data_IF_236693470567
#
_entry.id   IF_236693470567
#
_cell.length_a   1.000
_cell.length_b   1.000
_cell.length_c   1.000
_cell.angle_alpha   90.00
_cell.angle_beta   90.00
_cell.angle_gamma   90.00
#
_symmetry.space_group_name_H-M   'P 1'
#
loop_
_entity.id
_entity.type
_entity.pdbx_description
1 polymer ?
#
# COMPACT_ATOMS: atom_id res chain seq x y z
N UNK A 1 -7.01 19.21 16.85
CA UNK A 1 -7.84 17.91 16.85
C UNK A 1 -6.74 16.56 17.53
N UNK A 2 -6.88 16.29 18.41
CA UNK A 2 -6.26 15.64 19.20
C UNK A 2 -5.69 14.17 18.66
N UNK A 3 -4.61 14.27 17.74
CA UNK A 3 -3.81 13.01 17.91
C UNK A 3 -3.99 12.20 19.01
N UNK A 4 -5.26 11.23 19.65
CA UNK A 4 -5.50 10.45 20.27
C UNK A 4 -4.14 9.49 19.47
N UNK A 5 -3.13 9.39 20.76
CA UNK A 5 -2.09 8.88 20.55
C UNK A 5 -2.23 7.21 21.42
N UNK A 6 -3.15 6.58 19.84
CA UNK A 6 -3.32 5.31 20.18
C UNK A 6 -2.30 4.15 20.08
N UNK A 7 -2.56 3.52 21.27
CA UNK A 7 -1.36 2.13 21.36
C UNK A 7 -1.63 1.51 20.06
N UNK A 8 -0.18 1.36 19.02
CA UNK A 8 -0.40 0.14 17.73
C UNK A 8 -0.42 -1.16 18.08
N UNK A 9 -1.58 -1.40 17.16
CA UNK A 9 -2.04 -2.81 17.94
C UNK A 9 -1.71 -3.91 16.75
N UNK A 10 -1.16 -4.69 17.13
CA UNK A 10 -0.68 -5.86 15.55
C UNK A 10 -1.71 -6.49 15.63
N UNK A 11 -2.45 -7.11 14.20
CA UNK A 11 -3.41 -7.43 13.86
C UNK A 11 -3.33 -8.74 13.56
N UNK A 12 -1.96 -9.13 12.52
CA UNK A 12 -1.67 -10.49 12.34
C UNK A 12 -0.22 -10.02 11.93
N UNK A 13 0.73 -11.43 12.04
CA UNK A 13 2.20 -11.68 12.19
C UNK A 13 1.86 -13.14 11.28
N UNK A 14 2.71 -13.15 10.09
CA UNK A 14 3.19 -14.07 9.52
C UNK A 14 4.78 -13.97 8.81
N UNK A 15 5.13 -15.72 9.31
CA UNK A 15 6.21 -15.47 8.13
C UNK A 15 6.00 -16.25 6.91
N UNK A 16 7.08 -15.81 5.66
CA UNK A 16 7.11 -16.23 5.01
C UNK A 16 8.75 -16.63 4.33
N UNK A 17 8.54 -17.06 2.76
CA UNK A 17 9.80 -17.43 2.45
C UNK A 17 11.10 -16.30 2.25
N UNK A 18 10.08 -15.35 2.54
CA UNK A 18 10.79 -13.70 2.44
C UNK A 18 11.41 -12.94 3.69
N UNK A 19 10.93 -14.05 4.87
CA UNK A 19 10.94 -13.55 6.06
C UNK A 19 9.44 -13.11 6.70
N UNK A 20 9.35 -12.17 7.75
CA UNK A 20 8.20 -11.63 8.53
C UNK A 20 7.45 -10.44 8.02
N UNK A 21 6.50 -10.40 8.09
CA UNK A 21 5.46 -9.87 7.74
C UNK A 21 4.17 -9.14 8.35
N UNK A 22 3.91 -7.84 8.93
CA UNK A 22 3.11 -7.74 10.10
C UNK A 22 2.31 -6.79 9.40
N UNK A 23 0.54 -7.26 10.13
CA UNK A 23 -0.37 -6.32 9.78
C UNK A 23 -0.52 -5.27 10.87
N UNK A 24 -0.38 -4.04 11.29
CA UNK A 24 -0.45 -3.17 12.33
C UNK A 24 -1.66 -2.19 11.81
N UNK A 25 -2.37 -2.05 13.04
CA UNK A 25 -3.35 -0.98 13.12
C UNK A 25 -3.06 0.13 14.14
N UNK A 26 -2.97 1.24 13.91
CA UNK A 26 -2.53 2.24 14.68
C UNK A 26 -3.85 3.60 14.14
N UNK A 27 -4.52 4.10 15.13
CA UNK A 27 -5.89 4.45 15.10
C UNK A 27 -7.01 3.87 14.19
N UNK A 28 -7.24 4.89 12.73
CA UNK A 28 -7.77 3.90 11.62
C UNK A 28 -7.09 3.68 10.57
N UNK A 29 -5.74 3.37 10.48
CA UNK A 29 -4.89 3.43 9.66
C UNK A 29 -4.37 1.79 10.26
N UNK A 30 -3.85 1.52 8.76
CA UNK A 30 -3.40 -0.32 8.61
C UNK A 30 -1.85 0.06 7.91
N UNK A 31 -1.24 -0.40 8.76
CA UNK A 31 0.02 -0.69 8.68
C UNK A 31 0.80 -1.42 8.08
N UNK A 32 1.63 -1.61 6.77
CA UNK A 32 2.51 -3.17 6.37
C UNK A 32 3.86 -3.02 7.26
N UNK A 33 4.71 -3.41 7.81
CA UNK A 33 5.75 -3.79 8.26
C UNK A 33 6.43 -5.56 7.58
N UNK A 34 7.64 -5.03 7.25
CA UNK A 34 7.89 -6.48 6.72
C UNK A 34 9.67 -6.14 7.81
N UNK A 35 9.79 -7.45 8.48
CA UNK A 35 11.05 -7.45 8.99
C UNK A 35 11.50 -6.26 9.73
N UNK A 36 10.79 -6.20 10.21
CA UNK A 36 10.43 -4.67 11.48
C UNK A 36 10.96 -3.43 10.42
N UNK A 37 10.89 -3.44 8.94
CA UNK A 37 11.16 -2.08 8.51
C UNK A 37 9.72 -1.61 7.94
N UNK A 38 9.06 -0.21 8.60
CA UNK A 38 7.67 0.04 8.26
C UNK A 38 7.91 0.19 6.64
N UNK A 39 6.82 -0.20 5.70
CA UNK A 39 7.03 -0.26 4.57
C UNK A 39 5.75 1.06 3.94
N UNK A 40 4.78 0.57 4.52
CA UNK A 40 3.73 1.80 4.39
C UNK A 40 2.46 1.85 5.11
N UNK A 41 1.59 3.08 5.11
CA UNK A 41 0.17 2.86 5.41
C UNK A 41 -0.89 3.26 4.77
N UNK A 42 -1.93 3.14 5.08
CA UNK A 42 -3.51 3.97 4.64
C UNK A 42 -3.78 5.07 4.64
N UNK A 43 -2.27 6.20 5.29
CA UNK A 43 -2.39 7.57 5.48
C UNK A 43 -2.45 8.23 4.68
N UNK A 44 -1.73 7.85 3.10
CA UNK A 44 -1.58 8.59 1.78
C UNK A 44 -1.22 7.27 1.03
N UNK A 45 -1.76 7.64 -0.50
CA UNK A 45 -1.81 6.80 -1.05
C UNK A 45 -1.21 7.82 -2.66
N UNK A 46 -0.92 9.24 -2.72
CA UNK A 46 -0.53 9.75 -3.48
C UNK A 46 0.75 9.34 -4.63
N UNK A 47 1.20 8.70 -4.25
CA UNK A 47 2.76 7.86 -4.80
C UNK A 47 1.98 7.06 -5.67
N UNK A 48 1.24 6.31 -5.04
CA UNK A 48 0.82 5.24 -5.94
C UNK A 48 -0.10 5.80 -7.26
N UNK A 49 -0.66 6.78 -6.80
CA UNK A 49 -2.09 7.07 -7.50
C UNK A 49 -1.25 7.57 -9.23
N UNK A 50 -0.05 8.31 -8.28
CA UNK A 50 0.43 9.37 -9.34
C UNK A 50 1.33 8.40 -10.32
N UNK A 51 1.90 7.12 -9.97
CA UNK A 51 2.50 6.76 -10.70
C UNK A 51 1.62 5.57 -11.74
N UNK A 52 0.36 5.45 -11.35
CA UNK A 52 -0.32 4.69 -12.49
C UNK A 52 -0.77 6.30 -13.61
N UNK A 53 -0.69 7.00 -13.23
CA UNK A 53 -1.36 8.06 -13.92
C UNK A 53 -0.21 8.21 -15.14
N UNK A 54 0.78 8.15 -14.60
CA UNK A 54 1.93 8.69 -15.31
C UNK A 54 2.48 7.54 -16.18
N UNK A 55 2.34 6.23 -15.69
CA UNK A 55 2.39 4.72 -16.52
C UNK A 55 1.16 5.10 -17.37
N UNK A 56 -0.02 5.49 -17.26
CA UNK A 56 -0.99 5.33 -18.26
C UNK A 56 -0.96 6.14 -19.38
N UNK A 57 -0.14 7.79 -19.14
CA UNK A 57 0.30 8.67 -20.08
C UNK A 57 1.27 8.03 -21.28
N UNK A 58 1.90 7.30 -20.16
CA UNK A 58 3.02 6.86 -21.48
C UNK A 58 2.55 5.72 -22.38
N UNK A 59 0.84 5.62 -22.39
CA UNK A 59 0.01 4.30 -23.56
C UNK A 59 0.27 5.13 -24.74
N UNK A 60 0.26 5.87 -24.82
CA UNK A 60 -0.44 7.09 -26.32
C UNK A 60 -1.62 6.84 -26.95
N UNK A 61 -2.46 6.44 -25.31
CA UNK A 61 -3.93 6.52 -25.91
C UNK A 61 -4.54 5.18 -26.46
N UNK A 62 -3.88 4.26 -25.49
CA UNK A 62 -4.10 2.80 -26.14
C UNK A 62 -5.19 2.09 -25.20
N UNK A 63 -6.12 1.80 -26.14
CA UNK A 63 -7.62 1.42 -25.92
C UNK A 63 -7.01 0.05 -24.83
N UNK A 64 -8.29 -0.03 -23.31
CA UNK A 64 -7.96 -1.28 -22.85
C UNK A 64 -7.02 -1.67 -22.18
N UNK A 65 -5.53 -1.15 -22.06
CA UNK A 65 -4.37 -1.65 -21.70
C UNK A 65 -4.51 -2.74 -20.62
N UNK A 66 -3.57 -3.97 -21.00
CA UNK A 66 -3.39 -4.86 -19.76
C UNK A 66 -2.17 -4.90 -18.84
N UNK A 67 -2.28 -4.58 -17.57
CA UNK A 67 -1.59 -3.58 -16.77
C UNK A 67 -0.97 -5.00 -15.62
N UNK A 68 0.46 -4.86 -15.47
CA UNK A 68 0.38 -5.74 -14.60
C UNK A 68 1.55 -5.00 -13.23
N UNK A 69 1.11 -5.10 -12.22
CA UNK A 69 1.30 -3.93 -10.98
C UNK A 69 2.48 -4.83 -9.99
N UNK A 70 3.84 -4.37 -9.68
CA UNK A 70 4.63 -5.55 -8.89
C UNK A 70 4.34 -4.93 -7.69
N UNK A 71 3.81 -6.01 -6.92
CA UNK A 71 3.28 -5.88 -5.36
C UNK A 71 1.82 -5.04 -4.90
N UNK A 72 1.31 -5.57 -3.99
CA UNK A 72 0.09 -4.95 -3.90
C UNK A 72 0.02 -3.99 -2.81
N UNK A 73 0.77 -4.36 -1.94
CA UNK A 73 0.85 -2.95 -0.90
C UNK A 73 -0.32 -2.95 -0.21
N UNK A 74 -0.75 -1.62 -0.12
CA UNK A 74 -2.01 -1.98 0.98
C UNK A 74 -3.38 -1.83 -0.25
N UNK A 75 -3.04 -1.48 -1.39
CA UNK A 75 -4.23 -1.62 -3.15
C UNK A 75 -4.26 -0.53 -3.24
N UNK A 76 -3.30 0.54 -3.39
CA UNK A 76 -3.94 1.74 -3.71
C UNK A 76 -3.39 2.28 -5.44
N UNK A 77 -2.87 1.11 -5.87
CA UNK A 77 -2.43 1.35 -7.25
C UNK A 77 -3.66 0.63 -8.09
N UNK A 78 -3.54 -0.33 -7.46
CA UNK A 78 -4.73 -1.10 -7.71
C UNK A 78 -6.14 -0.53 -7.94
N UNK A 79 -6.42 -0.08 -7.46
CA UNK A 79 -7.68 0.42 -6.66
C UNK A 79 -8.12 1.90 -7.86
N UNK A 80 -6.76 2.32 -8.26
CA UNK A 80 -6.58 3.56 -9.29
C UNK A 80 -6.35 3.21 -10.21
N UNK A 81 -5.98 1.79 -10.87
CA UNK A 81 -5.86 1.14 -12.02
C UNK A 81 -6.96 0.44 -12.68
N UNK A 82 -8.00 0.10 -11.48
CA UNK A 82 -9.63 -0.43 -11.91
C UNK A 82 -10.49 0.46 -12.78
#
# INVERSE_FOLDING_TARGET
MNASYETPVVLDRREGPHGEVVLRRHGELLQIIANGCFLMDTSDGRSERLLVDAALAALDGRPAPRVLIGGLGVGFSLAHAA
#
